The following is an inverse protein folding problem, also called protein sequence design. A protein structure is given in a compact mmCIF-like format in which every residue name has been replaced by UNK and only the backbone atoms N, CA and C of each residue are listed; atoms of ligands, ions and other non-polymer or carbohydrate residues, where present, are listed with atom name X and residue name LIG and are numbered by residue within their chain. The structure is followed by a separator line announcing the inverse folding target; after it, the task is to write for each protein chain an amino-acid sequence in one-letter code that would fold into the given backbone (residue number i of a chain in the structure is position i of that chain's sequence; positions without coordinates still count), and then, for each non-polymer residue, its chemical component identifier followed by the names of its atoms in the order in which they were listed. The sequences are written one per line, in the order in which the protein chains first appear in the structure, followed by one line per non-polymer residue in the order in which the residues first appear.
data_IF_380050515689
#
_entry.id   IF_380050515689
#
_cell.length_a   1.000
_cell.length_b   1.000
_cell.length_c   1.000
_cell.angle_alpha   90.00
_cell.angle_beta   90.00
_cell.angle_gamma   90.00
#
_symmetry.space_group_name_H-M   'P 1'
#
loop_
_entity.id
_entity.type
_entity.pdbx_description
1 polymer ?
#
# COMPACT_ATOMS: atom_id res chain seq x y z
N UNK A 1 -33.44 11.75 -2.09
CA UNK A 1 -34.21 11.12 -0.78
C UNK A 1 -35.53 11.18 -0.31
N UNK A 2 -36.52 10.64 -0.11
CA UNK A 2 -38.16 11.54 0.51
C UNK A 2 -37.58 11.10 1.90
N UNK A 3 -38.17 12.27 2.58
CA UNK A 3 -38.00 11.95 4.56
C UNK A 3 -39.15 11.58 4.71
N UNK A 4 -39.16 11.13 6.19
CA UNK A 4 -40.46 10.66 6.35
C UNK A 4 -41.46 12.13 7.12
N UNK A 5 -42.53 11.83 6.77
CA UNK A 5 -43.41 13.24 7.45
C UNK A 5 -44.83 12.56 8.69
N UNK A 6 -44.93 13.51 9.04
CA UNK A 6 -45.97 13.49 9.90
C UNK A 6 -47.37 14.04 9.29
N UNK A 7 -48.37 12.58 9.53
CA UNK A 7 -49.41 12.69 9.07
C UNK A 7 -50.76 13.66 9.90
N UNK A 8 -51.41 14.79 9.37
CA UNK A 8 -52.40 15.70 10.37
C UNK A 8 -51.77 16.43 10.98
N UNK A 9 -50.21 16.53 11.31
CA UNK A 9 -49.60 17.62 12.05
C UNK A 9 -49.56 19.19 11.52
N UNK A 10 -49.51 19.90 12.41
CA UNK A 10 -49.76 21.50 12.45
C UNK A 10 -48.40 22.12 12.04
N UNK A 11 -47.30 21.50 12.93
CA UNK A 11 -45.87 21.88 12.71
C UNK A 11 -45.40 20.92 12.95
N UNK A 12 -44.13 20.57 12.04
CA UNK A 12 -43.58 19.36 11.65
C UNK A 12 -41.88 19.78 11.88
N UNK A 13 -41.25 19.16 13.02
CA UNK A 13 -39.93 19.68 12.40
C UNK A 13 -38.80 18.38 13.68
N UNK A 14 -37.39 18.35 12.63
CA UNK A 14 -36.58 17.64 13.16
C UNK A 14 -35.02 17.34 12.64
N UNK A 15 -34.61 16.07 13.06
CA UNK A 15 -33.16 15.91 12.44
C UNK A 15 -32.87 15.21 11.92
N UNK A 16 -32.10 15.78 10.79
CA UNK A 16 -31.36 14.74 10.49
C UNK A 16 -29.74 14.25 10.53
N UNK A 17 -29.56 13.65 10.63
CA UNK A 17 -27.93 12.85 11.02
C UNK A 17 -27.34 12.17 9.71
N UNK A 18 -26.37 11.60 9.22
CA UNK A 18 -25.93 11.68 7.73
C UNK A 18 -24.84 10.68 8.07
N UNK A 19 -24.81 9.14 8.44
CA UNK A 19 -23.32 8.75 8.93
C UNK A 19 -22.66 8.27 7.62
N UNK A 20 -21.61 7.77 7.63
CA UNK A 20 -20.96 7.33 6.15
C UNK A 20 -20.10 5.89 6.90
N UNK A 21 -19.97 4.50 6.03
CA UNK A 21 -19.78 3.72 6.41
C UNK A 21 -17.53 3.66 5.87
N UNK A 22 -17.03 3.69 6.44
CA UNK A 22 -15.51 4.05 5.72
C UNK A 22 -15.00 5.11 5.25
N UNK A 23 -14.47 5.24 4.29
CA UNK A 23 -13.65 6.13 3.34
C UNK A 23 -14.76 6.95 2.49
N UNK A 24 -15.29 7.20 2.85
CA UNK A 24 -16.13 8.16 2.16
C UNK A 24 -16.41 9.88 2.41
N UNK A 25 -15.99 10.85 1.03
CA UNK A 25 -16.06 11.96 1.48
C UNK A 25 -17.87 12.62 0.80
N UNK A 26 -18.51 12.86 1.57
CA UNK A 26 -19.57 13.94 1.50
C UNK A 26 -19.49 15.26 1.62
N UNK A 27 -20.33 15.67 0.47
CA UNK A 27 -20.42 17.45 0.05
C UNK A 27 -21.61 17.69 -0.24
N UNK A 28 -22.26 18.86 0.31
CA UNK A 28 -23.54 19.55 0.34
C UNK A 28 -23.93 19.83 -1.05
N UNK A 29 -24.69 19.20 -1.77
CA UNK A 29 -24.78 19.93 -3.41
C UNK A 29 -25.83 20.89 -3.30
N UNK A 30 -26.70 20.19 -2.68
CA UNK A 30 -27.92 21.31 -2.14
C UNK A 30 -29.19 21.12 -0.95
N UNK A 31 -30.22 21.82 -0.89
CA UNK A 31 -30.62 21.50 0.56
C UNK A 31 -31.41 22.81 0.51
N UNK A 32 -33.06 22.30 0.66
CA UNK A 32 -34.06 23.19 1.35
C UNK A 32 -34.90 22.90 2.21
N UNK A 33 -35.12 23.95 2.87
CA UNK A 33 -36.07 23.93 4.08
C UNK A 33 -35.42 23.22 5.25
N UNK A 34 -33.94 22.88 5.33
CA UNK A 34 -33.07 22.42 6.25
C UNK A 34 -32.24 23.37 6.60
N UNK A 35 -31.43 23.23 8.12
CA UNK A 35 -30.32 24.51 8.72
C UNK A 35 -29.51 23.56 8.71
N UNK A 36 -28.11 23.69 8.05
CA UNK A 36 -26.86 22.82 8.65
C UNK A 36 -26.50 23.12 10.47
N UNK A 37 -26.28 22.19 11.19
CA UNK A 37 -25.95 22.24 12.23
C UNK A 37 -24.64 21.03 12.12
N UNK A 38 -24.37 21.60 13.58
CA UNK A 38 -23.12 20.47 14.14
C UNK A 38 -23.44 18.78 14.88
N UNK A 39 -22.75 18.31 14.67
CA UNK A 39 -23.18 17.20 14.92
C UNK A 39 -23.61 16.93 16.55
N UNK A 40 -22.74 17.97 17.76
CA UNK A 40 -22.91 17.70 19.05
C UNK A 40 -24.63 18.48 19.49
N UNK A 41 -24.76 19.02 18.16
CA UNK A 41 -26.18 19.82 18.68
C UNK A 41 -27.59 18.98 18.14
N UNK A 42 -26.90 17.48 18.09
CA UNK A 42 -27.70 16.33 17.66
C UNK A 42 -28.67 16.05 18.57
N UNK A 43 -30.00 16.01 18.73
CA UNK A 43 -30.72 15.02 20.07
C UNK A 43 -29.46 13.59 20.46
N UNK A 44 -29.61 13.68 22.04
CA UNK A 44 -29.08 12.37 22.42
C UNK A 44 -29.23 10.85 21.46
N UNK A 45 -30.40 10.42 21.29
CA UNK A 45 -31.12 9.18 20.85
C UNK A 45 -30.85 8.69 19.18
N UNK A 46 -30.78 10.38 18.50
CA UNK A 46 -30.24 10.50 17.36
C UNK A 46 -28.60 9.92 17.00
N UNK A 47 -28.03 10.98 18.23
CA UNK A 47 -26.56 10.39 17.98
C UNK A 47 -25.83 9.07 18.36
N UNK A 48 -26.51 8.58 19.33
CA UNK A 48 -26.54 7.25 20.28
C UNK A 48 -26.87 6.28 19.39
N UNK A 49 -27.93 6.43 18.53
CA UNK A 49 -28.04 5.23 17.15
C UNK A 49 -27.22 5.27 16.34
N UNK A 50 -26.19 6.42 15.63
CA UNK A 50 -25.24 5.81 14.75
C UNK A 50 -24.18 4.96 15.23
N UNK A 51 -24.41 4.26 13.99
CA UNK A 51 -22.95 3.20 14.31
C UNK A 51 -22.10 3.35 13.54
N UNK A 52 -22.13 4.46 12.84
CA UNK A 52 -20.61 4.68 11.73
C UNK A 52 -20.57 6.53 12.37
N UNK A 53 -19.57 6.77 12.50
CA UNK A 53 -19.40 8.53 12.04
C UNK A 53 -20.24 9.54 11.34
N UNK A 54 -20.83 10.76 12.25
CA UNK A 54 -21.98 11.20 11.48
C UNK A 54 -21.00 12.78 10.93
N UNK A 55 -21.07 12.50 9.48
CA UNK A 55 -20.18 13.90 9.06
C UNK A 55 -20.79 14.95 8.44
N UNK A 56 -22.39 14.96 8.57
CA UNK A 56 -23.43 16.25 8.41
C UNK A 56 -24.51 15.79 9.50
N UNK A 57 -25.14 17.08 9.78
CA UNK A 57 -26.12 17.10 10.45
C UNK A 57 -27.38 17.75 10.02
N UNK A 58 -28.54 18.30 10.41
CA UNK A 58 -29.21 18.89 9.68
C UNK A 58 -30.26 19.13 10.84
N UNK A 59 -31.25 20.14 10.65
CA UNK A 59 -32.51 20.56 11.02
C UNK A 59 -33.33 20.69 10.58
N UNK A 60 -34.53 20.59 10.59
CA UNK A 60 -35.88 21.42 9.11
C UNK A 60 -37.53 21.64 10.78
N UNK A 61 -37.63 22.53 10.70
CA UNK A 61 -38.99 23.29 10.82
C UNK A 61 -40.18 23.45 9.76
N UNK A 62 -40.21 22.96 8.84
CA UNK A 62 -41.11 22.99 7.62
C UNK A 62 -41.27 21.16 6.97
N UNK A 63 -42.53 20.83 6.54
CA UNK A 63 -42.33 19.78 6.06
C UNK A 63 -42.26 19.68 4.91
N UNK A 64 -41.39 18.49 4.12
CA UNK A 64 -40.68 17.87 2.95
C UNK A 64 -39.52 19.01 2.49
N UNK A 65 -38.52 18.57 3.55
CA UNK A 65 -37.02 18.74 3.17
C UNK A 65 -36.57 18.60 2.53
N UNK A 66 -36.02 18.89 1.52
CA UNK A 66 -34.95 18.65 0.53
C UNK A 66 -33.56 18.21 0.62
N UNK A 67 -32.79 17.58 0.56
CA UNK A 67 -31.03 17.63 0.43
C UNK A 67 -30.58 16.70 -0.64
N UNK A 68 -29.99 16.67 -1.66
CA UNK A 68 -28.85 16.71 -2.07
C UNK A 68 -27.55 16.22 -1.57
N UNK A 69 -26.69 15.29 -1.70
CA UNK A 69 -25.72 14.61 -1.68
C UNK A 69 -24.26 14.42 -2.98
N UNK A 70 -23.48 14.71 -2.75
CA UNK A 70 -22.45 14.32 -3.43
C UNK A 70 -21.60 13.19 -2.51
N UNK A 71 -21.21 11.79 -3.12
CA UNK A 71 -20.56 10.93 -2.49
C UNK A 71 -19.76 10.70 -3.11
N UNK A 72 -18.37 10.38 -2.64
CA UNK A 72 -17.22 10.10 -2.77
C UNK A 72 -16.66 9.13 -2.44
N UNK A 73 -15.99 7.86 -3.14
CA UNK A 73 -15.49 7.11 -2.63
C UNK A 73 -14.00 7.76 -2.43
N UNK A 74 -13.48 7.82 -1.01
CA UNK A 74 -11.60 7.91 -1.34
C UNK A 74 -11.01 7.20 -1.47
N UNK A 75 -10.02 7.31 -2.42
CA UNK A 75 -9.44 5.74 -2.45
C UNK A 75 -8.43 5.55 -1.09
N UNK A 76 -8.99 3.96 -0.90
CA UNK A 76 -7.75 3.20 -0.09
C UNK A 76 -6.92 2.94 -0.73
N UNK A 77 -5.55 3.83 -0.36
CA UNK A 77 -3.99 3.41 -0.56
C UNK A 77 -3.90 2.30 -0.10
N UNK A 78 -4.01 1.02 -0.87
CA UNK A 78 -2.95 0.22 -0.55
C UNK A 78 -1.82 0.81 -0.40
N UNK A 79 -2.08 0.35 0.91
CA UNK A 79 -0.09 0.91 1.83
C UNK A 79 0.51 -0.49 0.41
N UNK A 80 1.93 0.60 0.46
CA UNK A 80 2.50 0.01 -0.58
C UNK A 80 3.10 -1.70 0.27
N UNK A 81 2.74 -2.85 -0.31
CA UNK A 81 3.57 -3.67 0.44
C UNK A 81 4.59 -3.97 1.32
N UNK A 82 5.78 -3.55 0.07
CA UNK A 82 6.89 -2.94 0.63
C UNK A 82 7.67 -1.90 -0.62
N UNK A 83 8.75 -1.52 0.02
CA UNK A 83 9.91 -0.25 -0.63
C UNK A 83 11.07 -0.52 -0.84
N UNK A 84 11.67 -0.87 -1.58
CA UNK A 84 12.85 -0.89 -1.63
C UNK A 84 13.44 0.39 -1.58
N UNK A 85 14.69 1.09 -0.33
CA UNK A 85 14.99 2.10 -0.18
C UNK A 85 16.33 2.09 -0.95
N UNK A 86 17.12 1.01 -1.52
CA UNK A 86 18.46 1.36 -1.72
C UNK A 86 18.69 -0.45 -2.09
N UNK A 87 19.52 -0.70 -3.07
CA UNK A 87 20.06 -1.46 -3.45
C UNK A 87 21.79 -1.53 -4.01
N UNK A 88 22.57 -1.85 -3.24
CA UNK A 88 23.83 -2.31 -3.61
C UNK A 88 24.25 -3.03 -3.96
N UNK A 89 24.86 -3.16 -5.16
CA UNK A 89 25.48 -4.22 -6.29
C UNK A 89 26.65 -4.65 -5.93
N UNK A 90 27.58 -5.41 -6.05
CA UNK A 90 29.06 -5.94 -6.30
C UNK A 90 29.01 -7.20 -7.66
N UNK A 91 29.79 -6.64 -8.38
CA UNK A 91 29.60 -8.14 -9.34
C UNK A 91 31.06 -8.05 -9.84
N UNK A 92 31.67 -9.22 -9.10
CA UNK A 92 33.37 -9.75 -9.70
C UNK A 92 33.45 -10.61 -11.03
N UNK A 93 34.00 -10.23 -11.91
CA UNK A 93 34.08 -11.67 -12.77
C UNK A 93 36.00 -11.96 -12.69
N UNK A 94 35.44 -13.98 -12.34
CA UNK A 94 37.30 -14.11 -12.38
C UNK A 94 37.32 -14.29 -13.94
N UNK A 95 38.83 -14.88 -14.12
CA UNK A 95 39.60 -15.01 -15.52
C UNK A 95 38.96 -16.05 -16.00
N UNK A 96 38.40 -17.35 -14.84
CA UNK A 96 37.73 -18.43 -15.53
C UNK A 96 36.78 -18.40 -16.01
N UNK A 97 36.13 -17.24 -15.74
CA UNK A 97 34.75 -16.74 -16.67
C UNK A 97 33.41 -17.19 -15.68
N UNK A 98 34.23 -16.83 -14.00
CA UNK A 98 32.99 -17.15 -13.11
C UNK A 98 32.27 -15.53 -12.64
N UNK A 99 31.08 -15.44 -12.83
CA UNK A 99 30.86 -14.50 -12.03
C UNK A 99 29.88 -14.62 -11.12
N UNK A 100 30.31 -13.65 -10.30
CA UNK A 100 30.21 -13.71 -8.30
C UNK A 100 29.03 -12.40 -8.86
N UNK A 101 27.90 -12.29 -8.13
CA UNK A 101 27.07 -10.72 -8.15
C UNK A 101 26.44 -10.88 -6.17
N UNK A 102 26.69 -9.84 -5.33
CA UNK A 102 26.43 -9.75 -4.15
C UNK A 102 25.38 -8.61 -4.24
N UNK A 103 24.03 -8.74 -4.27
CA UNK A 103 23.23 -8.17 -3.44
C UNK A 103 22.87 -8.06 -2.05
N UNK A 104 23.29 -6.46 -1.80
CA UNK A 104 22.65 -5.82 -0.59
C UNK A 104 21.24 -5.39 -1.11
N UNK A 105 20.04 -5.28 -0.17
CA UNK A 105 18.74 -4.57 -0.62
C UNK A 105 18.37 -4.51 0.76
N UNK A 106 18.23 -2.92 0.98
CA UNK A 106 18.04 -2.40 2.59
C UNK A 106 15.95 -1.96 1.42
N UNK A 107 15.21 -2.56 2.32
CA UNK A 107 13.73 -2.44 2.55
C UNK A 107 12.69 -2.33 3.29
N UNK A 108 11.67 -1.65 3.29
CA UNK A 108 10.36 -1.75 4.67
C UNK A 108 9.70 -2.35 3.70
N UNK A 109 8.86 -3.57 5.21
CA UNK A 109 7.72 -4.32 4.20
C UNK A 109 6.99 -4.33 5.18
N UNK A 110 5.34 -4.44 5.13
CA UNK A 110 4.31 -3.97 5.59
C UNK A 110 3.75 -5.52 5.68
N UNK A 111 3.78 -6.40 4.75
CA UNK A 111 2.71 -7.39 4.40
C UNK A 111 3.37 -8.64 3.37
N UNK A 112 4.33 -7.99 2.45
CA UNK A 112 4.80 -9.38 1.72
C UNK A 112 5.69 -10.84 2.31
N UNK A 113 5.40 -11.68 2.00
CA UNK A 113 6.07 -13.46 2.43
C UNK A 113 7.73 -13.15 2.04
N UNK A 114 7.81 -12.63 0.94
CA UNK A 114 8.86 -12.49 0.00
C UNK A 114 8.89 -11.37 -1.03
N UNK A 115 10.44 -11.04 -1.58
CA UNK A 115 10.41 -10.58 -2.72
C UNK A 115 10.81 -11.71 -3.94
N UNK A 116 10.53 -10.90 -4.80
CA UNK A 116 10.56 -11.74 -6.57
C UNK A 116 11.92 -11.19 -6.54
N UNK A 117 13.14 -11.93 -7.19
CA UNK A 117 13.62 -11.60 -8.24
C UNK A 117 13.80 -12.28 -9.41
N UNK A 118 13.61 -11.41 -10.52
CA UNK A 118 13.36 -11.67 -11.88
C UNK A 118 15.79 -12.16 -12.40
N UNK A 119 16.25 -13.24 -12.44
CA UNK A 119 17.68 -13.89 -12.54
C UNK A 119 17.77 -13.81 -13.63
N UNK A 120 18.97 -13.12 -13.84
CA UNK A 120 19.78 -13.67 -14.92
C UNK A 120 19.74 -15.24 -15.86
N UNK A 121 19.71 -15.64 -16.98
CA UNK A 121 19.59 -16.79 -17.66
C UNK A 121 20.82 -17.16 -16.78
N UNK A 122 20.85 -18.95 -16.66
CA UNK A 122 22.25 -19.69 -15.75
C UNK A 122 22.69 -19.34 -14.78
N UNK A 123 21.68 -18.57 -13.66
CA UNK A 123 21.99 -17.96 -12.45
C UNK A 123 21.56 -18.92 -11.28
N UNK A 124 22.24 -19.39 -10.25
CA UNK A 124 22.40 -20.02 -8.94
C UNK A 124 22.42 -19.13 -7.99
N UNK A 125 22.16 -19.33 -6.73
CA UNK A 125 21.87 -18.96 -5.42
C UNK A 125 23.16 -19.63 -4.41
N UNK A 126 24.02 -18.92 -4.04
CA UNK A 126 24.91 -19.41 -3.44
C UNK A 126 24.86 -19.26 -1.79
N UNK A 127 23.91 -17.78 -1.46
CA UNK A 127 23.41 -17.72 0.05
C UNK A 127 22.25 -16.53 0.34
N UNK A 128 22.14 -16.58 1.11
CA UNK A 128 20.59 -15.47 1.13
C UNK A 128 20.84 -15.02 2.67
N UNK A 129 20.73 -13.97 3.14
CA UNK A 129 20.34 -13.86 4.45
C UNK A 129 19.51 -12.35 4.78
N UNK A 130 18.85 -12.42 5.84
CA UNK A 130 17.96 -11.80 6.52
C UNK A 130 18.26 -11.09 7.62
N UNK A 131 19.02 -9.74 7.62
CA UNK A 131 19.43 -9.53 8.72
C UNK A 131 20.42 -10.21 9.64
N UNK A 132 21.28 -10.49 8.66
CA UNK A 132 22.58 -11.28 8.70
C UNK A 132 22.34 -12.82 9.18
N UNK A 133 21.35 -13.13 9.29
CA UNK A 133 20.88 -14.84 9.47
C UNK A 133 20.11 -15.26 8.41
N UNK A 134 20.71 -16.25 8.01
CA UNK A 134 20.85 -17.48 6.90
C UNK A 134 19.18 -17.75 6.65
N UNK A 135 18.64 -17.76 5.43
CA UNK A 135 17.50 -17.96 4.94
C UNK A 135 17.49 -18.61 3.80
N UNK A 136 16.56 -19.88 4.45
CA UNK A 136 16.29 -20.50 2.63
C UNK A 136 15.72 -19.76 1.65
N UNK A 137 15.84 -19.40 0.31
CA UNK A 137 15.32 -18.71 -0.81
C UNK A 137 14.40 -19.77 -1.72
N UNK A 138 13.50 -19.48 -2.22
CA UNK A 138 12.60 -20.28 -3.18
C UNK A 138 12.31 -19.90 -4.28
N UNK A 139 11.98 -20.42 -5.03
CA UNK A 139 11.32 -20.14 -6.61
C UNK A 139 9.89 -20.54 -6.99
N UNK A 140 9.78 -19.39 -7.39
CA UNK A 140 7.93 -18.82 -8.18
C UNK A 140 7.63 -20.35 -9.14
N UNK A 141 6.69 -20.54 -9.70
CA UNK A 141 6.18 -20.91 -11.21
C UNK A 141 7.01 -20.45 -12.30
N UNK A 142 7.41 -19.17 -12.42
CA UNK A 142 8.02 -18.66 -13.77
C UNK A 142 9.50 -18.54 -13.28
N UNK A 143 10.31 -19.11 -12.44
CA UNK A 143 11.24 -19.27 -12.29
C UNK A 143 11.88 -18.24 -11.27
N UNK A 144 11.04 -17.15 -10.76
CA UNK A 144 11.91 -16.17 -10.35
C UNK A 144 12.45 -16.30 -8.67
N UNK A 145 13.40 -15.78 -8.08
CA UNK A 145 13.97 -16.07 -6.54
C UNK A 145 12.75 -15.50 -5.92
N UNK A 146 12.70 -16.25 -4.88
CA UNK A 146 11.90 -15.69 -4.08
C UNK A 146 12.68 -15.24 -2.42
N UNK A 147 12.92 -14.25 -2.03
CA UNK A 147 13.83 -14.06 -0.96
C UNK A 147 12.63 -13.60 0.36
N UNK A 148 12.97 -14.38 0.90
CA UNK A 148 11.69 -14.45 2.69
C UNK A 148 12.17 -12.65 3.41
N UNK A 149 10.91 -11.97 3.27
CA UNK A 149 10.66 -11.24 4.00
C UNK A 149 10.32 -11.41 5.67
N UNK A 150 10.66 -10.47 5.97
CA UNK A 150 10.20 -10.24 7.63
C UNK A 150 8.74 -8.77 7.60
N UNK A 151 8.44 -8.54 8.57
CA UNK A 151 7.64 -7.37 8.82
C UNK A 151 8.80 -6.13 9.12
N UNK A 152 8.44 -5.33 8.83
CA UNK A 152 9.24 -3.83 9.25
C UNK A 152 8.51 -4.03 10.98
N UNK A 153 9.57 -2.86 11.51
CA UNK A 153 8.96 -3.05 13.24
C UNK A 153 8.23 -1.53 12.85
N UNK A 154 7.78 -0.79 13.89
CA UNK A 154 7.80 0.36 14.28
C UNK A 154 6.04 1.16 13.71
N UNK A 155 5.90 1.90 14.03
CA UNK A 155 4.30 2.93 14.24
C UNK A 155 4.17 3.65 13.05
N UNK A 156 3.88 4.80 13.10
CA UNK A 156 4.02 5.74 11.97
C UNK A 156 5.34 5.52 10.78
N UNK A 157 6.53 5.10 11.64
CA UNK A 157 7.32 5.08 10.51
C UNK A 157 7.86 3.76 10.91
N UNK A 158 8.16 3.18 9.39
CA UNK A 158 8.66 1.77 9.14
C UNK A 158 10.37 1.68 9.23
N UNK A 159 10.72 0.61 10.30
CA UNK A 159 11.99 0.41 9.95
C UNK A 159 12.29 -0.50 9.01
N UNK A 160 13.73 0.25 8.23
CA UNK A 160 14.21 -0.68 6.96
C UNK A 160 14.56 -2.08 7.90
N UNK A 161 15.00 -3.05 7.00
CA UNK A 161 15.78 -4.33 7.05
C UNK A 161 16.39 -4.41 6.07
N UNK A 162 17.25 -5.32 6.19
CA UNK A 162 18.14 -5.57 5.21
C UNK A 162 18.24 -7.46 4.61
N UNK A 163 18.32 -7.47 3.05
CA UNK A 163 18.16 -8.68 2.47
C UNK A 163 19.45 -8.72 1.68
N UNK A 164 20.46 -9.42 2.19
CA UNK A 164 21.34 -9.98 0.91
C UNK A 164 21.36 -11.51 0.06
N UNK A 165 21.88 -11.23 -0.83
CA UNK A 165 21.87 -12.68 -1.44
C UNK A 165 23.32 -12.74 -2.67
N UNK A 166 24.25 -13.75 -2.76
CA UNK A 166 24.82 -14.18 -3.43
C UNK A 166 24.61 -14.76 -4.54
N UNK A 167 24.79 -14.14 -5.77
CA UNK A 167 24.61 -15.20 -6.79
C UNK A 167 25.97 -15.98 -7.25
N UNK A 168 25.68 -17.08 -8.42
CA UNK A 168 26.79 -17.40 -9.11
C UNK A 168 26.33 -17.65 -10.29
N UNK A 169 27.13 -17.39 -11.73
CA UNK A 169 26.74 -17.60 -13.08
C UNK A 169 27.96 -17.42 -13.82
N UNK A 170 28.00 -18.47 -14.81
CA UNK A 170 29.06 -18.87 -15.77
C UNK A 170 29.02 -18.08 -17.00
N UNK A 171 30.05 -17.69 -16.89
CA UNK A 171 30.07 -17.26 -18.58
C UNK A 171 31.10 -17.62 -19.55
N UNK A 172 30.76 -18.01 -21.27
CA UNK A 172 31.69 -18.02 -22.06
C UNK A 172 32.75 -16.74 -22.12
N UNK A 173 33.93 -16.96 -22.46
CA UNK A 173 35.33 -15.66 -22.38
C UNK A 173 35.00 -14.96 -23.16
N UNK A 174 35.23 -13.72 -22.16
CA UNK A 174 35.11 -12.50 -23.55
C UNK A 174 36.36 -12.20 -24.63
N UNK A 175 35.35 -12.52 -25.60
CA UNK A 175 36.17 -12.08 -27.21
C UNK A 175 36.92 -10.91 -26.93
N UNK A 176 37.47 -10.83 -27.45
CA UNK A 176 38.91 -9.54 -27.42
C UNK A 176 38.03 -7.87 -27.88
N UNK A 177 36.82 -8.01 -28.34
CA UNK A 177 36.46 -7.04 -28.77
C UNK A 177 34.64 -6.55 -28.05
N UNK A 178 33.99 -7.39 -27.07
CA UNK A 178 32.90 -7.61 -26.11
C UNK A 178 33.27 -6.54 -25.10
N UNK A 179 32.52 -5.37 -25.13
CA UNK A 179 32.12 -4.55 -23.74
C UNK A 179 30.75 -6.03 -23.23
N UNK A 180 31.51 -6.47 -22.49
CA UNK A 180 30.68 -7.40 -21.64
C UNK A 180 29.51 -6.60 -20.71
N UNK A 181 28.31 -7.08 -22.01
CA UNK A 181 26.69 -6.59 -21.24
C UNK A 181 26.78 -7.60 -19.82
N UNK A 182 26.86 -6.66 -18.35
CA UNK A 182 26.26 -7.55 -17.11
C UNK A 182 25.23 -7.28 -17.16
N UNK A 183 23.94 -8.08 -16.34
CA UNK A 183 22.60 -8.09 -16.00
C UNK A 183 22.59 -8.49 -15.10
N UNK A 184 22.25 -7.20 -13.67
CA UNK A 184 21.69 -7.21 -12.63
C UNK A 184 20.31 -7.92 -12.24
N UNK A 185 20.19 -9.00 -11.47
CA UNK A 185 18.67 -9.36 -10.92
C UNK A 185 17.87 -8.25 -10.85
N UNK A 186 16.59 -7.88 -11.17
CA UNK A 186 15.55 -7.09 -11.31
C UNK A 186 14.32 -7.86 -10.13
N UNK A 187 14.16 -6.70 -9.23
CA UNK A 187 13.10 -7.22 -7.99
C UNK A 187 11.93 -6.27 -8.49
N UNK A 188 10.82 -7.54 -8.39
CA UNK A 188 9.32 -7.21 -8.21
C UNK A 188 8.81 -5.70 -7.55
N UNK A 189 9.97 -4.90 -6.78
CA UNK A 189 9.58 -3.59 -6.32
C UNK A 189 10.55 -2.75 -6.39
N UNK A 190 9.61 -1.47 -6.64
CA UNK A 190 10.87 -0.37 -7.44
C UNK A 190 11.53 0.02 -5.95
N UNK A 191 13.24 0.25 -6.50
CA UNK A 191 14.44 0.61 -5.82
C UNK A 191 14.14 2.17 -5.95
N UNK A 192 14.22 3.10 -4.57
CA UNK A 192 14.46 4.68 -4.89
C UNK A 192 16.13 4.87 -5.37
N UNK A 193 17.38 4.14 -4.89
CA UNK A 193 18.29 4.06 -5.41
C UNK A 193 19.14 2.82 -6.11
N UNK A 194 19.70 2.79 -6.50
CA UNK A 194 20.61 1.73 -7.55
C UNK A 194 22.02 2.25 -7.47
N UNK A 195 22.65 1.24 -6.94
CA UNK A 195 24.71 1.42 -6.46
C UNK A 195 25.00 0.02 -7.46
N UNK A 196 26.18 -0.11 -8.57
CA UNK A 196 26.66 -0.99 -8.76
C UNK A 196 28.09 -0.82 -9.15
#
# INVERSE_FOLDING_TARGET
MVLPHCLGALREHGWLAVEVPGKLRLDEAARRDLAAVDARQLPGEVAASAVSPILKAYRYHRPSPELQLRVERLPEEELAEGAIDRIDALTVLSPEGKLLTELRITLRNTLRPSLALALPAATGVRSALLDGVPVTPSQDERGRLLLPLKRSRGGERLEPFTVEVVLESERAPLALAGLAAMDLPAPDLPAAALRW
#
